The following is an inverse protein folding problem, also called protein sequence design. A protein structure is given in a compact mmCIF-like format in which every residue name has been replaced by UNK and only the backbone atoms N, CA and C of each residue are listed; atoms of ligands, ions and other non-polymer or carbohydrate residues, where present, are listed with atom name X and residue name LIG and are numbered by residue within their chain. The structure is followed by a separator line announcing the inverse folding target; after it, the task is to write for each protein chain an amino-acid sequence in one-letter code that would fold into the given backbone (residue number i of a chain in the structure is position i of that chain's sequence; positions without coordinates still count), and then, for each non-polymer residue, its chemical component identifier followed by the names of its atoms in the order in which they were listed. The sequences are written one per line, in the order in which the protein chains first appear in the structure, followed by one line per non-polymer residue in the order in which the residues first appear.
data_IF_766325157471
#
_entry.id   IF_766325157471
#
_cell.length_a   1.000
_cell.length_b   1.000
_cell.length_c   1.000
_cell.angle_alpha   90.00
_cell.angle_beta   90.00
_cell.angle_gamma   90.00
#
_symmetry.space_group_name_H-M   'P 1'
#
loop_
_entity.id
_entity.type
_entity.pdbx_description
1 polymer ?
#
# COMPACT_ATOMS: atom_id res chain seq x y z
N UNK A 1 6.89 -3.37 -31.30
CA UNK A 1 7.76 -2.60 -30.02
C UNK A 1 7.16 -1.08 -30.17
N UNK A 2 7.14 -0.41 -30.98
CA UNK A 2 6.92 1.00 -30.76
C UNK A 2 5.69 1.49 -30.51
N UNK A 3 4.38 0.79 -31.00
CA UNK A 3 3.22 1.01 -30.42
C UNK A 3 3.03 0.80 -29.25
N UNK A 4 4.02 0.01 -28.50
CA UNK A 4 3.09 -0.42 -26.79
C UNK A 4 4.15 -0.04 -25.74
N UNK A 5 4.86 0.34 -26.52
CA UNK A 5 6.57 0.78 -25.59
C UNK A 5 7.23 1.85 -25.43
N UNK A 6 6.66 2.97 -26.70
CA UNK A 6 7.59 3.94 -26.71
C UNK A 6 7.84 4.94 -25.58
N UNK A 7 6.20 5.09 -24.85
CA UNK A 7 6.51 5.57 -23.74
C UNK A 7 6.38 5.01 -22.27
N UNK A 8 7.43 5.28 -21.11
CA UNK A 8 7.11 5.03 -20.04
C UNK A 8 5.99 4.44 -19.14
N UNK A 9 5.16 5.28 -19.53
CA UNK A 9 3.67 4.66 -19.64
C UNK A 9 3.00 3.95 -20.08
N UNK A 10 3.26 3.86 -21.01
CA UNK A 10 2.74 2.78 -21.76
C UNK A 10 3.40 1.29 -21.61
N UNK A 11 5.11 1.64 -21.42
CA UNK A 11 6.02 0.12 -21.09
C UNK A 11 5.13 -0.34 -19.44
N UNK A 12 4.75 0.41 -18.51
CA UNK A 12 4.18 0.14 -17.43
C UNK A 12 2.95 -0.58 -17.60
N UNK A 13 2.36 0.79 -18.12
CA UNK A 13 0.77 -0.34 -18.30
C UNK A 13 0.49 -1.47 -19.05
N UNK A 14 1.74 -1.52 -20.28
CA UNK A 14 1.49 -3.29 -20.87
C UNK A 14 2.17 -3.90 -19.56
N UNK A 15 2.96 -3.69 -19.54
CA UNK A 15 3.52 -5.03 -18.13
C UNK A 15 3.30 -5.23 -17.12
N UNK A 16 2.31 -4.26 -16.16
CA UNK A 16 1.54 -4.36 -15.44
C UNK A 16 0.36 -5.25 -16.07
N UNK A 17 -0.07 -5.24 -16.68
CA UNK A 17 -1.29 -5.89 -17.42
C UNK A 17 -1.22 -7.32 -17.88
N UNK A 18 0.15 -7.28 -18.07
CA UNK A 18 0.95 -9.33 -18.11
C UNK A 18 0.86 -9.59 -16.98
N UNK A 19 1.67 -9.00 -16.24
CA UNK A 19 1.79 -9.58 -15.39
C UNK A 19 0.77 -9.81 -14.16
N UNK A 20 -0.10 -9.52 -13.97
CA UNK A 20 -1.80 -9.19 -13.34
C UNK A 20 -2.85 -9.86 -14.00
N UNK A 21 -2.36 -9.94 -15.33
CA UNK A 21 -3.10 -10.79 -16.33
C UNK A 21 -3.44 -12.34 -16.11
N UNK A 22 -2.49 -12.63 -15.43
CA UNK A 22 -2.22 -13.90 -15.09
C UNK A 22 -2.75 -14.71 -13.78
N UNK A 23 -2.85 -13.71 -12.76
CA UNK A 23 -3.63 -13.83 -11.48
C UNK A 23 -4.52 -14.13 -11.55
N UNK A 24 -5.04 -15.33 -10.85
CA UNK A 24 -6.59 -15.83 -10.26
C UNK A 24 -7.17 -15.17 -9.00
N UNK A 25 -8.83 -15.69 -8.92
CA UNK A 25 -9.46 -15.26 -8.02
C UNK A 25 -9.02 -15.41 -6.47
N UNK A 26 -7.67 -15.85 -6.21
CA UNK A 26 -7.83 -16.41 -5.07
C UNK A 26 -6.18 -15.13 -4.46
N UNK A 27 -6.60 -14.16 -5.23
CA UNK A 27 -6.27 -12.82 -4.53
C UNK A 27 -6.92 -11.82 -4.26
N UNK A 28 -6.12 -10.65 -3.43
CA UNK A 28 -7.22 -9.61 -3.15
C UNK A 28 -6.48 -8.57 -4.06
N UNK A 29 -6.97 -7.90 -4.94
CA UNK A 29 -6.06 -6.51 -5.56
C UNK A 29 -6.45 -5.17 -5.29
N UNK A 30 -6.31 -4.02 -5.09
CA UNK A 30 -6.47 -2.96 -4.71
C UNK A 30 -6.12 -2.33 -6.17
N UNK A 31 -5.99 -0.66 -6.47
CA UNK A 31 -5.02 0.37 -6.81
C UNK A 31 -5.26 1.47 -6.30
N UNK A 32 -3.69 2.34 -6.50
CA UNK A 32 -3.78 3.75 -6.10
C UNK A 32 -2.74 3.90 -6.99
N UNK A 33 -2.92 5.15 -7.48
CA UNK A 33 -2.18 6.32 -8.05
C UNK A 33 -1.00 7.19 -7.14
N UNK A 34 -0.18 7.13 -7.46
CA UNK A 34 1.09 7.80 -6.63
C UNK A 34 0.69 9.47 -6.40
N UNK A 35 -0.11 9.78 -6.94
CA UNK A 35 -0.86 11.14 -7.40
C UNK A 35 -2.75 10.81 -7.14
N UNK A 36 -2.97 10.83 -6.04
CA UNK A 36 -4.64 11.03 -5.77
C UNK A 36 -5.40 11.94 -5.74
N UNK A 37 -5.27 12.53 -7.34
CA UNK A 37 -6.12 13.81 -7.37
C UNK A 37 -7.51 13.79 -8.53
N UNK A 38 -7.59 12.70 -8.46
CA UNK A 38 -9.03 12.63 -9.36
C UNK A 38 -9.63 11.47 -8.87
N UNK A 39 -10.75 11.28 -8.76
CA UNK A 39 -11.34 10.18 -8.44
C UNK A 39 -11.32 8.60 -9.31
N UNK A 40 -10.50 8.67 -10.57
CA UNK A 40 -10.45 7.62 -11.16
C UNK A 40 -9.01 6.55 -10.59
N UNK A 41 -8.59 7.34 -9.18
CA UNK A 41 -7.04 7.11 -8.87
C UNK A 41 -6.81 6.39 -7.45
N UNK A 42 -8.19 5.58 -6.94
CA UNK A 42 -8.39 4.94 -6.10
C UNK A 42 -8.87 3.78 -6.34
N UNK A 43 -8.98 2.19 -6.13
CA UNK A 43 -10.21 1.47 -6.18
C UNK A 43 -9.94 0.07 -4.58
N UNK A 44 -10.34 -0.12 -4.09
CA UNK A 44 -10.41 -0.19 -2.89
C UNK A 44 -10.02 -1.82 -3.26
N UNK A 45 -9.31 -2.87 -2.00
CA UNK A 45 -8.70 -4.21 -2.26
C UNK A 45 -10.17 -5.11 -1.74
N UNK A 46 -10.02 -5.80 -3.67
CA UNK A 46 -11.59 -6.87 -3.19
C UNK A 46 -10.83 -7.68 -4.00
N UNK A 47 -11.48 -9.27 -4.31
CA UNK A 47 -11.53 -10.27 -4.85
C UNK A 47 -10.97 -10.12 -5.65
N UNK A 48 -10.04 -10.60 -6.42
CA UNK A 48 -9.79 -10.42 -8.36
C UNK A 48 -10.34 -10.83 -9.32
N UNK A 49 -11.77 -10.93 -8.90
CA UNK A 49 -12.29 -11.74 -10.14
C UNK A 49 -13.75 -10.65 -10.58
N UNK A 50 -14.34 -11.09 -11.90
CA UNK A 50 -15.18 -10.13 -12.46
C UNK A 50 -15.49 -8.54 -12.69
N UNK A 51 -15.70 -8.14 -11.75
CA UNK A 51 -16.33 -6.24 -12.02
C UNK A 51 -14.97 -5.79 -10.85
N UNK A 52 -14.42 -6.39 -10.27
CA UNK A 52 -12.94 -6.11 -9.81
C UNK A 52 -12.19 -5.99 -10.63
N UNK A 53 -12.01 -7.38 -11.58
CA UNK A 53 -10.72 -7.67 -12.09
C UNK A 53 -10.60 -5.84 -13.20
N UNK A 54 -12.25 -6.19 -13.92
CA UNK A 54 -12.67 -4.82 -14.63
C UNK A 54 -12.43 -4.12 -14.31
N UNK A 55 -12.85 -2.87 -13.27
CA UNK A 55 -12.39 -2.08 -12.73
C UNK A 55 -10.59 -1.86 -12.19
N UNK A 56 -9.96 -2.99 -11.96
CA UNK A 56 -8.59 -2.89 -12.34
C UNK A 56 -7.94 -2.33 -13.13
N UNK A 57 -8.16 -3.21 -14.27
CA UNK A 57 -7.87 -2.97 -15.49
C UNK A 57 -8.14 -1.65 -16.49
N UNK A 58 -9.73 -0.96 -15.72
CA UNK A 58 -9.87 0.12 -16.13
C UNK A 58 -8.96 1.32 -15.34
N UNK A 59 -8.40 1.30 -14.59
CA UNK A 59 -7.92 2.01 -13.82
C UNK A 59 -6.36 2.07 -14.21
N UNK A 60 -5.75 1.13 -14.35
CA UNK A 60 -4.46 1.01 -14.65
C UNK A 60 -4.52 1.68 -16.39
N UNK A 61 -5.52 1.40 -17.39
CA UNK A 61 -5.31 1.76 -18.77
C UNK A 61 -5.77 3.06 -18.67
N UNK A 62 -6.48 3.65 -17.80
CA UNK A 62 -7.04 5.13 -17.77
C UNK A 62 -5.42 5.77 -17.05
N UNK A 63 -5.03 5.03 -16.33
CA UNK A 63 -3.58 5.81 -15.31
C UNK A 63 -3.00 7.52 -16.59
N UNK A 64 -2.81 8.33 -15.77
CA UNK A 64 -1.99 9.42 -17.13
C UNK A 64 -0.94 9.77 -16.03
N UNK A 65 0.02 10.41 -17.00
CA UNK A 65 1.40 10.85 -16.08
C UNK A 65 0.44 12.51 -15.93
N UNK A 66 0.57 12.87 -14.66
CA UNK A 66 0.06 14.05 -14.31
C UNK A 66 0.36 14.45 -13.01
N UNK A 67 0.46 15.77 -12.78
CA UNK A 67 1.52 16.80 -11.48
C UNK A 67 2.96 15.65 -11.16
N UNK A 68 3.69 16.25 -9.74
CA UNK A 68 4.19 15.90 -9.30
C UNK A 68 4.42 14.18 -8.81
N UNK A 69 5.94 13.72 -8.20
CA UNK A 69 5.99 12.25 -8.07
C UNK A 69 5.83 11.77 -6.41
N UNK A 70 4.94 12.04 -5.84
CA UNK A 70 5.06 11.90 -4.71
C UNK A 70 4.79 10.84 -4.00
N UNK A 71 5.98 9.82 -4.09
CA UNK A 71 6.28 8.13 -4.23
C UNK A 71 6.27 8.13 -2.19
N UNK A 72 7.46 8.89 -1.45
CA UNK A 72 7.07 8.95 -0.52
C UNK A 72 5.71 8.73 0.46
N UNK A 73 5.04 9.88 0.13
CA UNK A 73 4.14 9.67 0.98
C UNK A 73 2.53 8.85 0.13
N UNK A 74 2.55 8.09 -1.35
CA UNK A 74 1.99 7.29 -1.38
C UNK A 74 2.42 6.04 -1.02
N UNK A 75 3.24 5.88 -0.54
CA UNK A 75 3.92 4.46 -0.19
C UNK A 75 3.46 4.55 1.02
N UNK A 76 3.29 5.77 2.07
CA UNK A 76 3.38 5.58 3.33
C UNK A 76 1.25 5.96 3.43
N UNK A 77 0.54 6.66 2.34
CA UNK A 77 -0.85 6.40 2.33
C UNK A 77 -1.44 4.98 2.14
N UNK A 78 -0.95 3.74 1.21
CA UNK A 78 -0.78 2.68 1.47
C UNK A 78 -0.74 2.18 2.25
N UNK A 79 0.48 2.03 3.52
CA UNK A 79 0.34 1.33 5.01
C UNK A 79 -0.31 2.05 5.66
N UNK A 80 -0.98 3.21 5.73
CA UNK A 80 -2.09 4.26 6.43
C UNK A 80 -3.47 3.12 6.00
N UNK A 81 -3.30 2.80 5.02
CA UNK A 81 -4.70 2.24 4.43
C UNK A 81 -4.78 0.75 5.41
N UNK A 82 -3.75 0.01 5.20
CA UNK A 82 -3.43 -1.24 5.53
C UNK A 82 -3.52 -1.14 7.52
N UNK A 83 -2.90 0.22 8.39
CA UNK A 83 -3.21 0.52 9.29
C UNK A 83 -4.72 0.74 9.86
N UNK A 84 -5.75 0.69 8.86
CA UNK A 84 -7.09 1.31 9.23
C UNK A 84 -7.32 2.51 9.45
N UNK A 85 -6.26 3.38 9.43
CA UNK A 85 -6.29 4.77 9.59
C UNK A 85 -7.27 5.98 8.44
N UNK A 86 -7.34 5.21 7.14
CA UNK A 86 -8.09 5.46 6.22
C UNK A 86 -9.62 4.88 6.32
N UNK A 87 -10.17 4.28 6.70
CA UNK A 87 -11.32 3.37 6.81
C UNK A 87 -12.26 4.49 6.91
N UNK A 88 -13.32 4.74 6.06
CA UNK A 88 -14.60 5.43 6.14
C UNK A 88 -14.20 6.48 6.01
N UNK A 89 -12.97 7.15 5.12
CA UNK A 89 -12.60 8.52 4.90
C UNK A 89 -13.04 8.50 2.88
N UNK A 90 -13.15 9.41 2.23
CA UNK A 90 -13.42 9.01 1.19
C UNK A 90 -11.91 9.59 0.49
N UNK A 91 -11.35 8.56 -0.53
CA UNK A 91 -10.21 8.93 -1.36
C UNK A 91 -10.24 8.66 -2.62
N UNK A 92 -10.28 10.07 -3.32
CA UNK A 92 -10.49 10.10 -4.56
C UNK A 92 -12.04 9.97 -4.92
N UNK A 93 -12.76 10.02 -4.22
CA UNK A 93 -14.19 10.08 -4.69
C UNK A 93 -14.81 8.46 -3.90
N UNK A 94 -14.18 7.41 -3.53
CA UNK A 94 -14.21 6.63 -3.13
C UNK A 94 -13.88 6.07 -1.26
N UNK A 95 -15.45 5.79 -0.64
CA UNK A 95 -15.21 5.57 0.50
C UNK A 95 -14.31 4.13 0.22
N UNK A 96 -13.30 4.52 1.64
CA UNK A 96 -12.43 3.82 1.85
C UNK A 96 -12.69 2.31 2.66
N UNK A 97 -12.56 0.98 1.96
CA UNK A 97 -12.79 -0.09 2.91
C UNK A 97 -12.07 -0.85 3.64
N UNK A 98 -11.76 -1.42 4.52
CA UNK A 98 -10.85 -1.88 5.00
C UNK A 98 -9.88 -2.68 4.25
N UNK A 99 -8.85 -2.83 4.48
CA UNK A 99 -8.22 -3.68 3.25
C UNK A 99 -7.57 -4.95 4.41
N UNK A 100 -7.53 -4.93 5.39
CA UNK A 100 -7.39 -6.54 6.17
C UNK A 100 -8.44 -7.07 6.97
N UNK A 101 -8.69 -8.33 6.47
CA UNK A 101 -9.85 -9.16 7.03
C UNK A 101 -9.12 -10.28 7.94
N UNK A 102 -8.71 -10.59 7.89
CA UNK A 102 -7.90 -11.86 8.76
C UNK A 102 -6.39 -11.55 9.65
N UNK A 103 -6.15 -11.58 10.54
CA UNK A 103 -5.00 -11.02 10.92
C UNK A 103 -3.37 -12.07 10.38
N UNK A 104 -3.74 -13.27 10.04
CA UNK A 104 -2.96 -14.14 8.76
C UNK A 104 -2.46 -14.11 7.23
N UNK A 105 -3.67 -12.60 7.19
CA UNK A 105 -3.53 -11.99 5.82
C UNK A 105 -2.01 -11.40 5.55
N UNK A 106 -1.85 -11.30 4.76
CA UNK A 106 -0.31 -10.83 4.26
C UNK A 106 -0.60 -10.05 3.18
N UNK A 107 -0.01 -8.84 3.51
CA UNK A 107 -0.16 -7.55 2.93
C UNK A 107 1.04 -6.95 2.56
N UNK A 108 1.11 -6.74 0.94
CA UNK A 108 1.47 -6.44 -0.22
C UNK A 108 1.47 -4.96 -0.67
N UNK A 109 2.21 -4.19 -1.27
CA UNK A 109 1.94 -3.07 -1.93
C UNK A 109 3.16 -3.29 -2.84
N UNK A 110 2.69 -2.83 -4.08
CA UNK A 110 3.95 -2.57 -5.47
C UNK A 110 3.61 -1.80 -6.18
N UNK A 111 4.96 -1.20 -5.50
CA UNK A 111 5.10 0.40 -6.17
C UNK A 111 6.09 0.54 -7.78
N UNK A 112 4.84 1.08 -8.38
CA UNK A 112 5.98 1.07 -9.63
C UNK A 112 6.19 2.57 -10.22
N UNK A 113 7.43 2.90 -10.17
CA UNK A 113 7.87 4.31 -10.63
C UNK A 113 9.01 4.00 -11.63
N UNK A 114 9.74 5.39 -12.31
CA UNK A 114 10.34 5.32 -13.18
C UNK A 114 12.01 6.34 -12.41
N UNK A 115 11.73 6.69 -10.80
CA UNK A 115 12.80 7.01 -10.26
C UNK A 115 12.58 8.25 -9.59
N UNK A 116 12.67 9.30 -9.48
CA UNK A 116 12.72 10.26 -8.31
C UNK A 116 11.30 10.88 -7.88
N UNK A 117 11.42 10.99 -6.79
CA UNK A 117 10.20 12.09 -5.77
C UNK A 117 10.51 12.97 -5.79
N UNK A 118 9.42 14.28 -6.33
CA UNK A 118 9.53 15.86 -6.32
C UNK A 118 8.26 15.86 -5.44
N UNK A 119 8.15 15.63 -3.94
CA UNK A 119 7.26 16.20 -3.17
C UNK A 119 8.10 16.71 -1.86
N UNK A 120 7.05 18.12 -1.39
CA UNK A 120 7.48 18.86 -0.21
C UNK A 120 7.32 18.76 0.73
N UNK A 121 6.37 17.49 1.17
CA UNK A 121 5.61 16.71 2.40
C UNK A 121 6.08 15.56 2.58
N UNK A 122 6.37 15.63 3.90
CA UNK A 122 6.99 14.11 4.47
C UNK A 122 5.98 12.93 4.85
N UNK A 123 6.91 11.87 4.31
CA UNK A 123 5.40 10.68 4.64
C UNK A 123 5.39 10.51 6.02
N UNK A 124 3.94 10.01 6.33
CA UNK A 124 3.42 10.23 7.90
C UNK A 124 3.34 8.46 7.90
N UNK A 125 3.90 8.26 9.37
CA UNK A 125 3.67 6.94 10.28
C UNK A 125 1.77 6.97 10.33
N UNK A 126 1.65 5.97 11.14
CA UNK A 126 0.35 5.48 11.67
C UNK A 126 -0.46 7.07 12.50
N UNK A 127 0.55 7.25 13.41
CA UNK A 127 0.31 8.49 14.39
C UNK A 127 -0.35 9.95 14.02
N UNK A 128 0.46 10.01 12.10
CA UNK A 128 0.06 10.95 11.68
C UNK A 128 1.46 12.00 11.88
N UNK A 129 2.61 11.30 12.91
CA UNK A 129 3.70 12.07 12.75
C UNK A 129 4.78 11.68 11.48
N UNK A 130 5.63 12.26 11.12
CA UNK A 130 6.48 12.10 10.11
C UNK A 130 7.35 10.83 10.48
N UNK A 131 7.68 10.10 9.09
CA UNK A 131 8.46 9.08 9.30
C UNK A 131 9.89 8.93 9.96
N UNK A 132 10.56 10.07 10.00
CA UNK A 132 11.73 10.12 10.14
C UNK A 132 13.03 9.29 9.68
N UNK A 133 14.12 9.16 10.48
CA UNK A 133 14.94 8.25 9.75
C UNK A 133 14.84 7.03 10.72
N UNK A 134 14.68 5.62 10.01
CA UNK A 134 14.09 4.85 10.53
C UNK A 134 15.20 3.76 10.26
N UNK A 135 15.98 3.25 9.93
CA UNK A 135 17.51 2.75 9.49
C UNK A 135 18.74 3.34 9.97
N UNK A 136 18.90 4.17 10.73
CA UNK A 136 19.88 4.87 11.55
C UNK A 136 19.95 4.32 12.97
N UNK A 137 19.51 3.68 13.30
CA UNK A 137 19.56 3.17 14.98
C UNK A 137 20.05 2.50 14.57
N UNK A 138 21.48 2.27 15.93
CA UNK A 138 21.90 1.25 16.16
C UNK A 138 21.65 -0.12 16.68
N UNK A 139 20.52 -0.04 16.80
CA UNK A 139 20.33 -1.55 16.77
C UNK A 139 19.60 -2.03 15.29
N UNK A 140 20.20 -1.30 14.09
CA UNK A 140 19.25 -2.51 12.96
C UNK A 140 20.56 -3.02 12.84
N UNK A 141 20.95 -4.24 12.95
CA UNK A 141 21.46 -5.26 12.31
C UNK A 141 21.86 -5.49 10.69
N UNK A 142 21.43 -4.66 9.98
CA UNK A 142 21.35 -4.25 8.89
C UNK A 142 22.33 -3.26 8.66
N UNK A 143 22.95 -3.14 7.11
CA UNK A 143 23.46 -1.98 6.92
C UNK A 143 22.22 -0.88 6.10
N UNK A 144 22.26 0.36 6.39
CA UNK A 144 21.20 1.14 6.21
C UNK A 144 20.64 1.45 4.89
N UNK A 145 19.12 1.34 4.81
CA UNK A 145 18.48 0.26 3.58
C UNK A 145 18.88 1.92 2.75
N UNK A 146 18.71 3.12 2.73
CA UNK A 146 19.37 4.07 2.02
C UNK A 146 20.81 4.76 2.06
N UNK A 147 21.62 3.99 2.64
CA UNK A 147 22.86 4.09 3.27
C UNK A 147 23.71 5.29 3.28
N UNK A 148 22.68 6.52 3.88
CA UNK A 148 22.75 7.67 4.78
C UNK A 148 21.78 7.72 5.65
N UNK A 149 21.80 8.98 6.71
CA UNK A 149 21.22 9.03 8.09
C UNK A 149 20.03 9.55 7.79
N UNK A 150 19.85 10.09 6.57
CA UNK A 150 18.33 11.01 5.82
C UNK A 150 16.68 10.33 5.76
N UNK A 151 16.37 11.16 6.76
CA UNK A 151 15.12 10.95 7.52
C UNK A 151 14.29 11.12 6.49
N UNK A 152 13.28 10.16 6.24
CA UNK A 152 12.20 10.22 5.47
C UNK A 152 11.77 10.18 4.41
N UNK A 153 12.77 9.33 3.60
CA UNK A 153 13.06 8.52 2.88
C UNK A 153 11.92 7.65 2.01
N UNK A 154 12.28 6.93 1.17
CA UNK A 154 11.58 6.27 0.63
C UNK A 154 11.74 4.46 1.49
N UNK A 155 13.05 4.03 1.61
CA UNK A 155 13.77 3.24 2.28
C UNK A 155 12.99 3.47 3.65
N UNK A 156 13.22 4.41 4.44
CA UNK A 156 12.26 4.59 5.83
C UNK A 156 11.13 4.15 6.10
N UNK A 157 10.07 4.85 5.02
CA UNK A 157 8.85 4.46 4.82
C UNK A 157 8.73 2.88 4.62
N UNK A 158 9.24 2.38 3.49
CA UNK A 158 8.70 1.07 3.54
C UNK A 158 9.54 0.26 4.72
N UNK A 159 10.64 0.54 5.40
CA UNK A 159 11.28 0.09 6.39
C UNK A 159 9.94 -0.02 7.29
N UNK A 160 9.54 1.56 8.04
CA UNK A 160 8.50 1.55 9.18
C UNK A 160 7.14 0.72 9.05
N UNK A 161 6.71 0.45 8.19
CA UNK A 161 5.60 -0.02 7.75
C UNK A 161 6.06 -2.17 7.43
N UNK A 162 6.93 -1.99 7.03
CA UNK A 162 7.52 -3.80 7.46
C UNK A 162 7.84 -4.09 9.09
N UNK A 163 8.19 -3.03 9.81
CA UNK A 163 8.24 -3.47 11.11
C UNK A 163 8.21 -2.73 11.68
N UNK A 164 6.33 -2.47 11.30
CA UNK A 164 5.64 -1.57 12.84
C UNK A 164 4.36 -2.26 12.54
N UNK A 165 3.81 -3.07 13.55
CA UNK A 165 2.56 -3.77 13.54
C UNK A 165 1.41 -2.57 13.28
N UNK A 166 0.71 -3.31 12.08
CA UNK A 166 -0.24 -1.98 11.73
C UNK A 166 -2.02 -2.25 12.33
N UNK A 167 -1.64 -3.23 13.15
CA UNK A 167 -3.23 -3.55 13.63
C UNK A 167 -2.66 -4.01 15.09
N UNK A 168 -2.57 -2.71 15.69
CA UNK A 168 -2.74 -2.41 17.98
C UNK A 168 -3.97 -2.42 18.26
N UNK A 169 -4.25 -3.40 18.96
CA UNK A 169 -5.18 -3.13 19.60
C UNK A 169 -5.63 -4.29 20.76
N UNK A 170 -6.94 -4.74 21.43
CA UNK A 170 -7.44 -5.77 22.38
C UNK A 170 -7.76 -6.46 21.35
N UNK A 171 -7.49 -7.82 21.16
CA UNK A 171 -8.66 -8.63 20.24
C UNK A 171 -9.81 -8.42 20.62
N UNK A 172 -11.02 -8.70 19.73
CA UNK A 172 -12.33 -8.33 20.03
C UNK A 172 -12.68 -7.00 19.88
N UNK A 173 -12.09 -5.97 19.96
CA UNK A 173 -11.88 -4.56 20.17
C UNK A 173 -12.60 -3.93 18.50
N UNK A 174 -13.39 -3.05 18.57
CA UNK A 174 -14.28 -2.46 17.29
C UNK A 174 -13.03 -2.00 16.27
N UNK A 175 -11.71 -1.83 17.05
CA UNK A 175 -10.48 -1.20 16.03
C UNK A 175 -9.72 -2.31 15.47
N UNK A 176 -9.77 -3.86 16.36
CA UNK A 176 -9.20 -4.73 15.43
C UNK A 176 -9.97 -6.10 14.58
N UNK A 177 -11.89 -5.76 14.96
CA UNK A 177 -12.45 -6.28 14.16
C UNK A 177 -12.66 -5.49 12.31
N UNK A 178 -12.73 -7.05 11.10
CA UNK A 178 -12.55 -6.66 10.28
C UNK A 178 -13.42 -7.27 9.51
N UNK A 179 -14.92 -7.12 9.05
CA UNK A 179 -15.63 -8.28 8.58
C UNK A 179 -16.53 -9.19 9.82
N UNK A 180 -17.29 -9.54 9.35
CA UNK A 180 -18.12 -10.53 10.46
C UNK A 180 -17.44 -11.95 10.44
N UNK A 181 -17.25 -13.13 11.62
CA UNK A 181 -17.04 -14.25 10.96
C UNK A 181 -15.76 -14.73 11.74
N UNK A 182 -15.36 -15.98 12.19
CA UNK A 182 -14.34 -16.44 12.56
C UNK A 182 -13.10 -15.95 11.90
N UNK A 183 -12.57 -15.60 12.87
CA UNK A 183 -10.56 -15.29 12.01
C UNK A 183 -11.17 -13.49 11.59
N UNK A 184 -12.16 -12.73 11.70
CA UNK A 184 -12.12 -11.28 11.30
C UNK A 184 -11.32 -10.53 12.46
N UNK A 185 -10.55 -11.06 13.68
CA UNK A 185 -9.83 -9.85 14.35
C UNK A 185 -8.78 -9.79 14.02
N UNK A 186 -8.24 -8.93 13.55
CA UNK A 186 -6.67 -8.01 12.78
C UNK A 186 -5.75 -8.07 13.52
N UNK A 187 -5.82 -7.89 14.40
CA UNK A 187 -5.05 -7.75 15.39
C UNK A 187 -4.46 -9.03 16.26
N UNK A 188 -4.94 -9.90 15.92
CA UNK A 188 -4.24 -11.50 16.69
C UNK A 188 -4.95 -11.51 17.84
N UNK A 189 -5.26 -12.82 18.36
CA UNK A 189 -5.39 -13.51 19.86
C UNK A 189 -4.70 -14.53 20.18
N UNK A 190 -5.06 -14.96 20.89
CA UNK A 190 -4.07 -15.94 22.50
C UNK A 190 -4.31 -17.50 21.64
N UNK A 191 -5.26 -17.77 20.28
CA UNK A 191 -4.84 -18.75 19.54
C UNK A 191 -4.16 -18.40 18.74
N UNK A 192 -4.04 -17.16 17.74
CA UNK A 192 -3.48 -17.23 16.37
C UNK A 192 -2.55 -16.62 16.91
N UNK A 193 -1.42 -16.80 16.15
CA UNK A 193 -0.04 -16.65 16.15
C UNK A 193 0.50 -15.48 15.64
N UNK A 194 -0.17 -15.16 15.09
CA UNK A 194 0.11 -14.11 13.83
C UNK A 194 -0.45 -12.58 14.85
N UNK A 195 0.26 -12.19 15.25
CA UNK A 195 0.03 -10.77 16.58
C UNK A 195 0.47 -9.76 16.04
N UNK A 196 1.39 -9.87 14.60
CA UNK A 196 1.74 -8.66 13.94
C UNK A 196 1.34 -8.71 12.30
N UNK A 197 0.74 -7.37 12.11
CA UNK A 197 0.30 -7.33 10.26
C UNK A 197 1.33 -6.11 10.19
N UNK A 198 1.85 -6.54 8.69
CA UNK A 198 2.78 -5.87 8.34
C UNK A 198 2.21 -5.51 6.57
N UNK A 199 2.78 -4.46 6.39
CA UNK A 199 3.29 -4.12 4.87
C UNK A 199 4.81 -4.30 4.46
N UNK A 200 4.77 -5.45 3.10
CA UNK A 200 6.00 -6.12 2.55
C UNK A 200 6.08 -4.82 0.88
N UNK A 201 6.58 -4.33 0.89
CA UNK A 201 6.99 -2.95 -0.16
C UNK A 201 7.96 -3.64 -1.43
N UNK A 202 7.07 -3.67 -2.50
CA UNK A 202 8.24 -4.32 -3.68
C UNK A 202 8.70 -3.02 -4.62
N UNK A 203 9.15 -3.03 -5.40
CA UNK A 203 9.78 -1.93 -5.95
C UNK A 203 10.41 -2.17 -7.12
#
# INVERSE_FOLDING_TARGET
WWAYYHTRMQAMKSSAALAFGQLGSNRRLGYLSINNNTGSDYLNLDTFESTQRTNWFTKLTSARPNNSTPLRRALATAGRLYGGKLNGSNLNGSSVKDPIQYSCQKNYTILSTDGFWNESSNPKKLDGTDIGDQDSAASVSRPKLDGTATGNTLADTAYYYFTTDLRTGTSGSAACTSGSGSGADVCGNDTDTFKMQVMGTCT
#
